data_IF_165407920478
#
_entry.id   IF_165407920478
#
_cell.length_a   1.000
_cell.length_b   1.000
_cell.length_c   1.000
_cell.angle_alpha   90.00
_cell.angle_beta   90.00
_cell.angle_gamma   90.00
#
_symmetry.space_group_name_H-M   'P 1'
#
loop_
_entity.id
_entity.type
_entity.pdbx_description
1 polymer ?
#
# COMPACT_ATOMS: atom_id res chain seq x y z
N UNK A 1 10.86 10.19 44.46
CA UNK A 1 11.93 10.96 44.46
C UNK A 1 12.87 9.82 43.73
N UNK A 2 13.50 10.46 42.80
CA UNK A 2 13.49 11.44 42.10
C UNK A 2 14.30 10.52 40.41
N UNK A 3 13.26 10.82 39.38
CA UNK A 3 13.68 11.56 38.49
C UNK A 3 15.47 11.43 37.78
N UNK A 4 15.42 10.62 36.58
CA UNK A 4 16.01 10.76 35.66
C UNK A 4 15.63 10.28 34.49
N UNK A 5 14.46 11.39 34.28
CA UNK A 5 14.09 10.99 32.46
C UNK A 5 15.34 11.72 31.72
N UNK A 6 15.37 10.84 30.64
CA UNK A 6 16.24 11.21 29.37
C UNK A 6 15.13 10.90 28.40
N UNK A 7 14.77 12.13 28.12
CA UNK A 7 14.27 11.82 26.49
C UNK A 7 15.13 11.62 25.66
N UNK A 8 14.12 11.49 24.42
CA UNK A 8 14.99 11.17 23.15
C UNK A 8 16.19 10.52 22.34
N UNK A 9 15.74 9.95 21.26
CA UNK A 9 16.67 10.40 19.81
C UNK A 9 18.48 9.66 20.11
N UNK A 10 18.48 8.91 19.64
CA UNK A 10 19.49 8.25 18.07
C UNK A 10 20.25 7.02 18.86
N UNK A 11 19.65 5.65 18.95
CA UNK A 11 20.01 4.21 18.92
C UNK A 11 19.71 3.85 17.39
N UNK A 12 20.59 4.58 16.14
CA UNK A 12 19.90 3.36 15.40
C UNK A 12 21.35 3.29 14.67
N UNK A 13 21.27 1.36 14.52
CA UNK A 13 21.67 0.60 13.90
C UNK A 13 23.38 0.38 14.76
N UNK A 14 22.97 -0.50 15.55
CA UNK A 14 23.98 -1.30 16.24
C UNK A 14 24.36 -2.46 15.19
N UNK A 15 25.41 -2.10 13.84
CA UNK A 15 26.13 -3.04 13.46
C UNK A 15 26.84 -4.00 13.87
N UNK A 16 27.44 -3.37 14.98
CA UNK A 16 29.23 -3.92 15.92
C UNK A 16 28.47 -5.06 16.74
N UNK A 17 28.20 -6.46 17.06
CA UNK A 17 28.46 -7.30 17.71
C UNK A 17 29.10 -7.12 18.66
N UNK A 18 27.49 -7.26 19.65
CA UNK A 18 27.60 -7.26 21.16
C UNK A 18 25.81 -6.93 21.35
N UNK A 19 25.33 -7.46 20.55
CA UNK A 19 23.81 -8.85 21.29
C UNK A 19 24.00 -9.98 22.25
N UNK A 20 24.59 -9.55 23.33
CA UNK A 20 24.96 -10.76 24.57
C UNK A 20 23.54 -12.03 24.43
N UNK A 21 24.43 -12.75 23.21
CA UNK A 21 23.76 -13.89 23.14
C UNK A 21 23.42 -14.76 24.51
N UNK A 22 23.61 -14.16 25.73
CA UNK A 22 23.73 -14.83 26.78
C UNK A 22 22.36 -14.82 27.75
N UNK A 23 21.83 -13.88 27.12
CA UNK A 23 20.35 -13.72 28.08
C UNK A 23 19.35 -14.21 27.17
N UNK A 24 18.80 -15.19 28.01
CA UNK A 24 17.22 -16.52 28.05
C UNK A 24 16.55 -16.00 27.25
N UNK A 25 16.34 -14.74 27.10
CA UNK A 25 15.30 -13.94 25.83
C UNK A 25 15.71 -14.46 25.02
N UNK A 26 16.77 -14.49 24.29
CA UNK A 26 17.72 -14.14 23.01
C UNK A 26 17.32 -15.92 22.46
N UNK A 27 16.46 -16.30 22.15
CA UNK A 27 16.14 -17.82 21.86
C UNK A 27 16.06 -17.75 20.50
N UNK A 28 16.48 -17.52 19.14
CA UNK A 28 16.47 -18.06 17.81
C UNK A 28 16.07 -19.72 18.15
N UNK A 29 16.49 -20.31 18.94
CA UNK A 29 15.71 -21.99 19.15
C UNK A 29 14.89 -22.00 19.57
N UNK A 30 13.83 -21.35 20.59
CA UNK A 30 13.16 -22.15 21.53
C UNK A 30 11.58 -21.28 21.14
N UNK A 31 11.59 -19.96 20.11
CA UNK A 31 9.91 -19.46 19.84
C UNK A 31 10.37 -19.76 18.62
N UNK A 32 9.02 -20.38 17.64
CA UNK A 32 8.68 -20.28 16.12
C UNK A 32 9.63 -19.28 15.67
N UNK A 33 10.16 -19.59 14.47
CA UNK A 33 10.47 -19.09 13.51
C UNK A 33 9.04 -18.34 13.17
N UNK A 34 8.76 -17.30 13.97
CA UNK A 34 7.79 -16.54 13.62
C UNK A 34 8.09 -15.72 12.32
N UNK A 35 7.47 -16.54 11.26
CA UNK A 35 7.61 -16.51 9.96
C UNK A 35 7.55 -14.91 9.68
N UNK A 36 8.82 -14.47 9.45
CA UNK A 36 8.48 -12.49 9.03
C UNK A 36 7.47 -12.18 8.27
N UNK A 37 7.05 -11.24 9.13
CA UNK A 37 5.57 -10.63 8.30
C UNK A 37 5.74 -10.76 6.51
N UNK A 38 4.43 -11.26 6.18
CA UNK A 38 4.92 -12.02 4.32
C UNK A 38 5.52 -10.76 3.32
N UNK A 39 4.85 -9.62 4.13
CA UNK A 39 5.62 -8.08 3.49
C UNK A 39 7.15 -8.10 3.51
N UNK A 40 8.01 -8.35 4.90
CA UNK A 40 9.13 -8.18 5.08
C UNK A 40 9.62 -9.07 4.54
N UNK A 41 9.08 -10.32 4.49
CA UNK A 41 10.00 -11.56 3.67
C UNK A 41 9.67 -11.31 2.02
N UNK A 42 8.92 -10.76 1.75
CA UNK A 42 8.81 -10.55 0.09
C UNK A 42 9.92 -8.96 -0.28
N UNK A 43 10.36 -8.30 0.71
CA UNK A 43 10.95 -6.98 0.40
C UNK A 43 12.34 -7.95 0.42
N UNK A 44 12.86 -8.37 1.82
CA UNK A 44 14.11 -9.58 1.52
C UNK A 44 14.46 -10.38 0.43
N UNK A 45 13.41 -10.97 -0.26
CA UNK A 45 13.39 -11.91 -1.41
C UNK A 45 13.95 -10.91 -2.44
N UNK A 46 12.78 -9.63 -2.52
CA UNK A 46 13.49 -9.12 -3.81
C UNK A 46 14.34 -8.55 -3.84
N UNK A 47 15.46 -8.09 -2.33
CA UNK A 47 16.48 -7.15 -2.51
C UNK A 47 17.51 -8.35 -2.83
N UNK A 48 17.62 -9.81 -1.98
CA UNK A 48 18.47 -10.72 -2.35
C UNK A 48 18.55 -10.94 -4.22
N UNK A 49 17.08 -10.95 -4.92
CA UNK A 49 17.43 -11.20 -6.50
C UNK A 49 17.57 -10.14 -7.24
N UNK A 50 17.74 -8.69 -6.87
CA UNK A 50 18.67 -7.71 -7.26
C UNK A 50 20.14 -7.79 -7.03
N UNK A 51 20.03 -8.20 -5.78
CA UNK A 51 22.08 -8.72 -5.40
C UNK A 51 22.83 -10.12 -6.22
N UNK A 52 21.45 -10.69 -6.77
CA UNK A 52 21.90 -12.16 -7.26
C UNK A 52 22.09 -12.60 -6.72
N UNK A 53 21.46 -13.24 -5.48
CA UNK A 53 21.79 -13.83 -3.96
C UNK A 53 20.60 -15.14 -4.07
N UNK A 54 20.84 -16.19 -4.20
CA UNK A 54 20.11 -17.22 -4.59
C UNK A 54 19.91 -18.09 -3.18
N UNK A 55 20.27 -17.63 -2.30
CA UNK A 55 20.53 -18.41 -1.02
C UNK A 55 19.79 -17.57 -0.01
N UNK A 56 18.65 -18.31 0.55
CA UNK A 56 17.51 -17.80 1.42
C UNK A 56 17.96 -17.52 2.83
N UNK A 57 17.89 -16.13 3.07
CA UNK A 57 18.05 -15.89 4.50
C UNK A 57 17.43 -16.04 5.27
N UNK A 58 17.64 -16.29 6.69
CA UNK A 58 16.68 -16.23 7.34
C UNK A 58 16.64 -15.36 8.74
N UNK A 59 15.43 -15.18 8.85
CA UNK A 59 14.84 -13.74 9.40
C UNK A 59 14.22 -13.84 10.76
N UNK A 60 14.56 -12.79 11.68
CA UNK A 60 14.11 -12.97 13.11
C UNK A 60 13.37 -11.49 13.52
N UNK A 61 12.51 -12.04 13.51
CA UNK A 61 11.68 -11.15 14.54
C UNK A 61 12.05 -10.71 16.01
N UNK A 62 12.53 -9.14 16.27
CA UNK A 62 13.04 -9.41 17.85
C UNK A 62 12.40 -7.98 18.01
N UNK A 63 11.20 -8.07 19.17
CA UNK A 63 10.50 -6.94 19.62
C UNK A 63 11.16 -6.29 20.52
N UNK A 64 11.01 -5.18 20.80
CA UNK A 64 11.47 -4.38 22.00
C UNK A 64 13.26 -3.91 21.62
N UNK A 65 13.88 -4.17 20.39
CA UNK A 65 15.38 -3.88 20.40
C UNK A 65 15.44 -2.91 20.01
N UNK A 66 14.91 -2.02 19.62
CA UNK A 66 15.01 -1.30 18.90
C UNK A 66 15.95 -1.37 17.86
N UNK A 67 16.05 -2.24 17.22
CA UNK A 67 17.61 -2.26 16.35
C UNK A 67 16.97 -3.12 14.73
N UNK A 68 17.74 -2.92 14.10
CA UNK A 68 18.25 -4.26 12.67
C UNK A 68 18.99 -4.64 13.14
N UNK A 69 19.38 -5.54 12.17
CA UNK A 69 20.78 -5.79 11.88
C UNK A 69 21.09 -7.41 11.00
N UNK A 70 22.18 -7.31 10.65
CA UNK A 70 22.58 -8.50 10.25
C UNK A 70 23.91 -9.38 10.86
N UNK A 71 23.77 -10.27 11.04
CA UNK A 71 24.43 -11.94 11.62
C UNK A 71 24.55 -13.10 11.64
N UNK A 72 25.70 -13.65 11.62
CA UNK A 72 26.44 -14.78 11.64
C UNK A 72 25.64 -15.35 12.84
N UNK A 73 24.48 -16.47 12.98
CA UNK A 73 24.23 -17.34 14.17
C UNK A 73 23.40 -18.89 14.10
N UNK A 74 24.60 -19.27 14.59
CA UNK A 74 24.99 -20.81 14.44
C UNK A 74 25.53 -21.51 12.66
N UNK A 75 25.98 -20.71 12.32
CA UNK A 75 26.78 -20.82 10.53
C UNK A 75 25.72 -20.30 10.12
N UNK A 76 25.05 -19.56 10.40
CA UNK A 76 23.61 -19.13 9.37
C UNK A 76 23.50 -17.62 9.51
N UNK A 77 23.53 -16.96 7.95
CA UNK A 77 22.90 -15.95 7.85
C UNK A 77 21.56 -15.15 8.09
N UNK A 78 21.71 -14.30 9.00
CA UNK A 78 20.11 -13.40 9.68
C UNK A 78 20.11 -12.55 10.15
N UNK A 79 18.66 -11.97 9.26
CA UNK A 79 18.45 -10.55 9.42
C UNK A 79 17.17 -10.81 10.40
N UNK A 80 18.08 -9.66 11.39
CA UNK A 80 16.92 -9.45 12.69
C UNK A 80 16.76 -8.36 12.80
N UNK A 81 15.44 -7.87 12.81
CA UNK A 81 14.85 -6.80 13.01
C UNK A 81 13.65 -6.47 14.21
N UNK A 82 13.43 -5.63 14.77
CA UNK A 82 12.32 -4.93 15.90
C UNK A 82 11.51 -4.04 14.82
N UNK A 83 9.94 -4.81 14.58
CA UNK A 83 8.91 -4.37 13.68
C UNK A 83 8.43 -3.00 14.29
N UNK A 84 8.37 -2.85 15.44
CA UNK A 84 7.71 -1.32 16.03
C UNK A 84 8.76 -0.08 15.79
N UNK A 85 9.83 -0.39 15.69
CA UNK A 85 11.32 0.47 15.70
C UNK A 85 11.28 0.47 14.11
N UNK A 86 10.85 -0.95 13.08
CA UNK A 86 11.57 -0.73 11.58
C UNK A 86 10.20 0.09 10.89
N UNK A 87 9.25 0.10 11.78
CA UNK A 87 8.00 1.12 11.17
C UNK A 87 8.38 2.31 11.39
N UNK A 88 8.82 2.75 12.85
CA UNK A 88 9.05 4.11 13.33
C UNK A 88 9.33 4.91 12.10
N UNK A 89 10.94 4.12 11.80
CA UNK A 89 11.88 4.66 11.38
C UNK A 89 11.32 5.11 9.46
N UNK A 90 11.11 4.13 9.18
CA UNK A 90 10.07 4.25 7.68
C UNK A 90 9.53 5.07 7.70
N UNK A 91 8.20 5.41 9.15
CA UNK A 91 7.33 6.36 9.19
C UNK A 91 7.92 8.06 9.12
N UNK A 92 9.26 8.25 9.87
CA UNK A 92 9.63 9.27 10.08
C UNK A 92 10.61 10.01 8.92
N UNK A 93 10.60 8.61 7.75
CA UNK A 93 11.20 8.93 6.55
C UNK A 93 10.04 9.76 5.90
N UNK A 94 9.11 10.40 5.77
CA UNK A 94 8.18 10.03 5.05
C UNK A 94 7.28 9.42 3.94
N UNK A 95 8.12 8.35 3.92
CA UNK A 95 8.53 7.19 2.43
C UNK A 95 8.36 5.49 3.13
N UNK A 96 7.21 5.10 3.91
CA UNK A 96 7.10 4.37 4.30
C UNK A 96 7.84 2.93 4.24
N UNK A 97 7.45 2.75 2.43
CA UNK A 97 7.98 1.82 2.02
C UNK A 97 9.57 1.60 1.51
N UNK A 98 10.37 2.52 1.05
CA UNK A 98 11.19 3.40 1.01
C UNK A 98 12.14 2.79 2.09
N UNK A 99 12.03 3.70 3.10
CA UNK A 99 12.64 3.26 4.55
C UNK A 99 12.77 2.14 4.69
N UNK A 100 11.50 1.24 5.13
CA UNK A 100 11.81 0.16 5.28
C UNK A 100 12.90 -0.87 4.15
N UNK A 101 12.56 -0.45 2.91
CA UNK A 101 13.72 -0.64 1.83
C UNK A 101 15.10 -0.71 2.12
N UNK A 102 15.37 0.79 2.91
CA UNK A 102 16.68 1.39 2.99
C UNK A 102 17.05 0.67 4.14
N UNK A 103 16.75 0.37 5.49
CA UNK A 103 17.36 -0.45 6.34
C UNK A 103 17.25 -2.37 5.82
N UNK A 104 16.57 -2.72 5.68
CA UNK A 104 16.88 -4.19 5.35
C UNK A 104 17.91 -4.06 4.17
N UNK A 105 18.22 -3.44 3.39
CA UNK A 105 19.09 -3.35 1.88
C UNK A 105 20.24 -2.71 2.48
N UNK A 106 20.22 -2.16 3.31
CA UNK A 106 21.76 -1.56 4.49
C UNK A 106 21.97 -2.93 4.84
N UNK A 107 21.29 -3.78 5.85
CA UNK A 107 21.50 -4.87 6.77
C UNK A 107 22.15 -6.37 5.60
N UNK A 108 21.75 -6.49 4.45
CA UNK A 108 21.36 -7.27 3.44
C UNK A 108 22.80 -7.21 3.13
N UNK A 109 23.25 -5.81 2.64
CA UNK A 109 24.19 -5.37 2.23
C UNK A 109 25.67 -5.95 2.86
N UNK A 110 25.47 -5.50 4.24
CA UNK A 110 26.66 -6.45 5.64
C UNK A 110 26.89 -8.10 5.02
N UNK A 111 26.10 -8.56 4.91
CA UNK A 111 26.17 -9.99 4.21
C UNK A 111 26.50 -9.83 3.00
N UNK A 112 25.74 -9.19 1.85
CA UNK A 112 26.35 -9.21 0.78
C UNK A 112 27.80 -8.75 0.54
N UNK A 113 28.45 -8.05 1.05
CA UNK A 113 29.99 -7.84 1.10
C UNK A 113 30.67 -7.58 1.87
N UNK A 114 30.07 -9.34 2.87
CA UNK A 114 31.08 -10.12 3.39
C UNK A 114 31.80 -9.08 4.80
N UNK A 115 30.94 -8.28 5.45
CA UNK A 115 31.16 -7.34 5.93
C UNK A 115 30.93 -8.75 7.83
N UNK A 116 30.06 -8.79 7.85
CA UNK A 116 29.86 -10.36 8.43
C UNK A 116 31.02 -11.06 8.88
N UNK A 117 31.23 -11.48 8.30
CA UNK A 117 32.29 -12.46 7.69
C UNK A 117 34.05 -12.24 8.40
N UNK A 118 34.11 -10.97 8.28
CA UNK A 118 35.26 -10.28 8.96
C UNK A 118 35.14 -9.87 10.25
N UNK A 119 33.89 -9.89 10.97
CA UNK A 119 33.71 -8.88 12.40
C UNK A 119 34.18 -9.17 13.46
N UNK A 120 34.70 -10.97 13.32
CA UNK A 120 35.22 -11.50 14.63
C UNK A 120 36.96 -11.10 14.31
N UNK A 121 37.38 -10.85 13.17
CA UNK A 121 38.95 -10.84 12.93
C UNK A 121 39.18 -9.57 13.40
N UNK A 122 38.37 -8.12 13.63
CA UNK A 122 38.45 -6.85 13.31
C UNK A 122 38.56 -6.98 14.91
N UNK A 123 37.93 -7.95 15.87
CA UNK A 123 38.08 -7.60 17.22
C UNK A 123 39.92 -7.75 18.32
N UNK A 124 40.85 -8.43 16.97
CA UNK A 124 42.16 -8.17 17.15
C UNK A 124 42.98 -7.08 16.65
N UNK A 125 42.40 -6.25 16.34
CA UNK A 125 42.71 -4.25 15.36
C UNK A 125 42.80 -4.04 16.94
N UNK A 126 43.42 -2.66 16.88
CA UNK A 126 43.56 -1.29 17.88
C UNK A 126 42.02 -0.95 17.19
N UNK A 127 41.47 -0.55 18.40
CA UNK A 127 40.19 0.21 18.51
C UNK A 127 39.73 1.50 17.32
N UNK A 128 41.35 1.98 17.13
CA UNK A 128 41.11 3.09 15.93
C UNK A 128 40.86 2.56 14.70
N UNK A 129 41.69 1.54 14.28
CA UNK A 129 41.80 0.94 13.25
C UNK A 129 40.88 -0.03 13.09
N UNK A 130 39.76 -0.21 13.57
CA UNK A 130 38.51 -1.22 13.99
C UNK A 130 37.58 -0.34 13.35
N UNK A 131 37.06 0.81 14.35
CA UNK A 131 36.47 1.99 13.83
C UNK A 131 36.44 2.44 12.85
N UNK A 132 37.49 2.75 11.62
CA UNK A 132 37.81 2.85 10.37
C UNK A 132 37.30 2.14 9.60
N UNK A 133 37.62 1.00 9.71
CA UNK A 133 36.66 -0.60 8.96
C UNK A 133 35.11 -0.56 8.81
N UNK A 134 34.99 -0.42 9.99
CA UNK A 134 33.63 -0.17 10.38
C UNK A 134 32.95 0.55 9.45
N UNK A 135 33.17 2.07 9.84
CA UNK A 135 32.75 3.24 9.29
C UNK A 135 33.28 2.81 7.63
N UNK A 136 33.95 2.61 7.09
CA UNK A 136 33.98 2.00 5.40
C UNK A 136 33.00 0.69 5.35
N UNK A 137 32.56 -0.14 6.39
CA UNK A 137 31.49 -1.11 5.70
C UNK A 137 30.00 -0.36 5.90
N UNK A 138 29.89 0.16 6.47
CA UNK A 138 28.47 1.33 6.67
C UNK A 138 28.26 2.16 5.68
N UNK A 139 29.58 2.57 5.00
CA UNK A 139 29.25 3.63 3.70
C UNK A 139 28.95 2.70 2.55
N UNK A 140 29.30 1.43 2.28
CA UNK A 140 29.94 0.08 1.34
C UNK A 140 28.33 -0.22 1.45
N UNK A 141 27.62 -0.58 2.55
CA UNK A 141 26.30 -0.55 2.68
C UNK A 141 25.17 -0.16 2.74
N UNK A 142 25.62 1.14 2.93
CA UNK A 142 24.47 2.55 1.96
C UNK A 142 24.64 2.76 0.68
N UNK A 143 25.98 2.42 -0.06
CA UNK A 143 26.01 2.03 -1.79
C UNK A 143 25.25 1.21 -1.92
N UNK A 144 25.09 -0.25 -1.51
CA UNK A 144 24.52 -0.94 -1.85
C UNK A 144 22.70 -1.09 -1.73
N UNK A 145 22.88 -0.62 -0.60
CA UNK A 145 20.61 0.09 -0.43
C UNK A 145 20.76 0.74 -1.38
N UNK A 146 21.31 2.03 -1.68
CA UNK A 146 21.00 3.16 -2.96
C UNK A 146 21.32 2.43 -4.23
N UNK A 147 21.58 1.52 -4.50
CA UNK A 147 21.82 0.88 -5.80
C UNK A 147 20.20 -0.05 -5.72
N UNK A 148 20.17 -1.04 -4.51
CA UNK A 148 18.71 -1.68 -4.45
C UNK A 148 17.71 -0.67 -4.77
N UNK A 149 17.78 0.63 -3.66
CA UNK A 149 16.22 1.33 -4.23
C UNK A 149 16.37 1.81 -5.16
N UNK A 150 17.37 1.99 -6.08
CA UNK A 150 17.23 2.75 -7.63
C UNK A 150 16.83 1.76 -8.76
N UNK A 151 17.34 0.65 -8.39
CA UNK A 151 17.04 -0.69 -9.42
C UNK A 151 15.45 -1.08 -9.03
N UNK A 152 15.07 -0.55 -7.47
CA UNK A 152 13.39 -1.22 -7.39
C UNK A 152 12.54 0.39 -7.70
N UNK A 153 13.14 1.28 -8.22
CA UNK A 153 12.66 2.30 -9.21
C UNK A 153 11.78 3.89 -8.05
N UNK A 154 12.77 3.24 -6.82
CA UNK A 154 13.40 4.90 -5.83
C UNK A 154 13.52 6.04 -7.11
N UNK A 155 13.08 7.34 -6.16
CA UNK A 155 13.40 8.49 -6.71
C UNK A 155 14.95 8.77 -5.77
N UNK A 156 16.09 9.60 -6.47
CA UNK A 156 17.31 9.93 -5.44
C UNK A 156 16.70 10.16 -3.92
N UNK A 157 15.25 11.35 -4.22
CA UNK A 157 15.12 11.87 -2.74
C UNK A 157 14.17 10.97 -2.02
N UNK A 158 13.66 9.56 -2.47
CA UNK A 158 13.63 8.54 -1.23
C UNK A 158 14.59 7.96 -0.72
N UNK A 159 15.15 7.86 -1.64
CA UNK A 159 16.67 7.16 -1.28
C UNK A 159 17.47 7.72 0.01
N UNK A 160 17.34 9.02 -0.64
CA UNK A 160 18.26 9.90 0.36
C UNK A 160 17.61 10.28 1.93
N UNK A 161 16.06 10.14 1.99
CA UNK A 161 15.23 10.54 2.84
C UNK A 161 15.33 10.23 4.59
N UNK A 162 15.16 8.70 4.33
CA UNK A 162 15.70 8.36 5.50
C UNK A 162 17.34 8.73 6.25
N UNK A 163 18.13 8.48 5.53
CA UNK A 163 19.42 8.85 5.64
C UNK A 163 19.81 10.31 5.93
N UNK A 164 19.08 10.97 5.54
CA UNK A 164 18.86 12.54 6.32
C UNK A 164 17.90 12.93 7.52
N UNK A 165 17.36 12.26 8.00
CA UNK A 165 16.64 12.01 9.51
C UNK A 165 17.66 11.23 10.26
N UNK A 166 18.50 10.64 9.98
CA UNK A 166 19.00 9.88 10.66
C UNK A 166 20.10 10.97 11.55
N UNK A 167 19.58 10.56 12.70
CA UNK A 167 21.18 11.88 13.46
C UNK A 167 22.45 10.92 13.55
N UNK A 168 23.10 11.53 12.73
CA UNK A 168 24.73 11.14 13.09
C UNK A 168 25.24 11.78 14.52
N UNK A 169 26.38 10.41 14.94
CA UNK A 169 26.98 11.60 16.22
C UNK A 169 27.79 12.60 15.97
N UNK A 170 27.98 13.74 16.39
CA UNK A 170 28.90 14.89 15.46
C UNK A 170 30.47 14.50 15.35
N UNK A 171 30.90 13.87 16.28
CA UNK A 171 32.09 13.41 16.51
C UNK A 171 32.89 11.69 15.97
N UNK A 172 33.00 11.68 14.29
CA UNK A 172 32.83 10.57 13.88
C UNK A 172 33.85 9.51 14.36
N UNK A 173 35.04 10.15 15.03
CA UNK A 173 36.44 9.21 15.31
C UNK A 173 35.86 8.51 16.51
N UNK A 174 35.04 8.86 16.89
CA UNK A 174 34.60 7.82 18.57
C UNK A 174 33.24 7.19 17.89
N UNK A 175 32.81 7.20 16.87
CA UNK A 175 31.60 6.62 16.66
C UNK A 175 31.94 5.21 15.54
N UNK A 176 31.38 4.27 15.40
CA UNK A 176 31.21 3.48 14.23
C UNK A 176 30.39 3.63 12.74
N UNK A 177 29.55 5.06 13.21
CA UNK A 177 28.91 5.33 12.11
C UNK A 177 29.76 6.76 11.34
N UNK A 178 30.06 6.72 9.62
CA UNK A 178 30.31 7.96 9.19
C UNK A 178 29.71 9.36 9.61
N UNK A 179 29.71 10.11 9.34
CA UNK A 179 29.20 11.51 8.62
C UNK A 179 27.86 11.38 7.79
N UNK A 180 27.34 12.08 8.26
CA UNK A 180 25.57 11.83 7.57
C UNK A 180 26.15 12.22 6.10
N UNK A 181 26.94 13.50 5.90
CA UNK A 181 26.97 13.90 4.38
C UNK A 181 27.49 13.02 3.41
N UNK A 182 28.52 12.04 4.16
CA UNK A 182 29.31 10.38 3.79
C UNK A 182 28.39 9.58 3.43
N UNK A 183 27.00 9.70 4.27
CA UNK A 183 26.24 8.12 3.97
C UNK A 183 25.26 8.91 2.71
N UNK A 184 25.00 9.70 3.05
CA UNK A 184 24.10 10.55 1.57
C UNK A 184 24.88 9.94 0.54
N UNK A 185 26.57 10.41 0.65
CA UNK A 185 26.81 10.71 -0.64
C UNK A 185 26.89 9.09 -1.19
N UNK A 186 26.96 7.88 -0.34
CA UNK A 186 27.30 6.60 -0.52
C UNK A 186 26.32 6.35 -1.05
N UNK A 187 25.32 6.55 -0.33
CA UNK A 187 23.57 5.94 -0.76
C UNK A 187 23.58 6.60 -2.15
N UNK A 188 24.30 7.92 -2.50
CA UNK A 188 23.60 8.60 -3.84
C UNK A 188 24.50 7.91 -4.89
N UNK A 189 25.82 7.70 -4.57
CA UNK A 189 26.58 6.43 -5.61
C UNK A 189 26.18 5.83 -5.67
N UNK A 190 25.42 4.68 -4.86
CA UNK A 190 24.63 3.42 -5.34
C UNK A 190 23.64 3.73 -6.18
N UNK A 191 22.63 4.72 -5.83
CA UNK A 191 21.51 5.03 -6.64
C UNK A 191 21.85 5.61 -8.16
N UNK A 192 22.86 5.81 -8.10
CA UNK A 192 23.26 6.40 -9.81
C UNK A 192 23.59 5.42 -10.51
N UNK A 193 24.22 3.96 -9.76
CA UNK A 193 24.99 2.50 -10.69
C UNK A 193 23.75 1.97 -10.62
N UNK A 194 22.39 1.72 -9.61
CA UNK A 194 21.42 0.86 -10.02
C UNK A 194 20.70 2.17 -10.69
N UNK A 195 20.51 3.15 -11.03
CA UNK A 195 19.79 3.56 -12.39
C UNK A 195 19.93 3.43 -13.40
N UNK A 196 21.45 3.65 -13.61
CA UNK A 196 22.42 3.39 -15.07
C UNK A 196 21.87 2.47 -15.34
N UNK A 197 22.11 1.07 -14.64
CA UNK A 197 21.77 -0.51 -15.08
C UNK A 197 20.41 -0.77 -15.08
N UNK A 198 19.60 0.09 -14.89
CA UNK A 198 18.34 -0.11 -14.79
C UNK A 198 17.93 0.52 -16.35
N UNK A 199 18.81 1.32 -16.77
CA UNK A 199 18.59 1.83 -18.33
C UNK A 199 17.85 3.46 -18.40
N UNK A 200 17.35 3.56 -17.05
CA UNK A 200 16.48 4.66 -17.36
C UNK A 200 17.49 6.31 -17.21
N UNK A 201 16.54 7.17 -17.58
CA UNK A 201 17.18 8.88 -17.60
C UNK A 201 17.41 9.11 -15.72
N UNK A 202 18.78 8.82 -15.35
CA UNK A 202 19.03 9.21 -14.07
C UNK A 202 19.51 10.52 -13.73
N UNK A 203 19.71 11.63 -14.80
CA UNK A 203 19.72 12.72 -14.83
C UNK A 203 19.18 13.63 -14.52
N UNK A 204 18.92 14.79 -12.86
CA UNK A 204 17.60 15.53 -12.63
C UNK A 204 17.86 16.87 -13.41
N UNK A 205 18.85 17.13 -14.36
CA UNK A 205 18.71 18.50 -15.36
C UNK A 205 18.35 18.03 -16.79
N UNK A 206 18.36 16.80 -17.33
CA UNK A 206 17.42 16.13 -18.45
C UNK A 206 16.17 16.24 -18.38
N UNK A 207 16.22 15.40 -17.36
CA UNK A 207 14.37 15.26 -17.13
C UNK A 207 13.58 16.21 -17.34
N UNK A 208 14.20 17.76 -16.83
CA UNK A 208 13.39 18.70 -16.45
C UNK A 208 13.50 19.34 -18.22
N UNK A 209 13.76 18.78 -19.28
CA UNK A 209 13.45 19.16 -20.44
C UNK A 209 12.55 18.37 -21.56
N UNK A 210 12.53 17.11 -21.17
CA UNK A 210 11.47 16.35 -21.97
C UNK A 210 9.97 15.79 -21.13
N UNK A 211 10.27 16.26 -19.38
CA UNK A 211 8.77 16.52 -18.65
C UNK A 211 8.64 17.58 -19.05
N UNK A 212 7.54 18.21 -19.06
CA UNK A 212 6.79 19.20 -18.31
C UNK A 212 6.14 18.14 -17.45
N UNK A 213 6.65 18.22 -15.81
CA UNK A 213 6.05 17.95 -15.32
C UNK A 213 4.62 18.09 -14.76
N UNK A 214 3.79 17.37 -15.17
CA UNK A 214 2.22 17.50 -15.31
C UNK A 214 1.97 17.61 -13.68
N UNK A 215 1.33 18.44 -13.22
CA UNK A 215 1.31 19.09 -11.72
C UNK A 215 0.12 18.09 -11.80
N UNK A 216 0.10 17.17 -11.44
CA UNK A 216 -1.20 16.06 -11.26
C UNK A 216 -1.72 15.95 -9.80
N UNK A 217 -2.96 17.10 -9.64
CA UNK A 217 -3.38 17.19 -8.12
C UNK A 217 -4.43 16.13 -7.78
N UNK A 218 -4.74 15.86 -6.90
CA UNK A 218 -6.16 14.94 -6.62
C UNK A 218 -6.76 15.97 -5.98
N UNK A 219 -8.09 15.75 -6.77
CA UNK A 219 -9.62 16.58 -6.59
C UNK A 219 -9.77 16.61 -5.21
N UNK A 220 -9.40 15.54 -4.18
CA UNK A 220 -9.60 15.74 -2.80
C UNK A 220 -8.08 16.20 -1.90
N UNK A 221 -7.35 17.28 -2.74
CA UNK A 221 -6.90 18.32 -2.16
C UNK A 221 -5.50 17.68 -1.42
N UNK A 222 -4.66 18.37 -1.33
CA UNK A 222 -3.16 18.13 -0.52
C UNK A 222 -2.64 17.17 0.00
N UNK A 223 -3.60 16.72 1.15
CA UNK A 223 -3.22 15.69 1.52
C UNK A 223 -3.64 14.25 1.00
N UNK A 224 -4.61 14.00 -0.05
CA UNK A 224 -4.17 12.92 -1.15
C UNK A 224 -3.41 13.30 -2.49
N UNK A 225 -2.88 14.34 -2.65
CA UNK A 225 -1.82 14.85 -4.03
C UNK A 225 -0.89 14.10 -3.91
N UNK A 226 0.36 13.45 -2.41
CA UNK A 226 1.28 13.17 -2.65
C UNK A 226 1.40 11.47 -3.55
N UNK A 227 0.43 10.86 -3.19
CA UNK A 227 0.93 9.09 -3.52
C UNK A 227 0.28 9.37 -4.72
N UNK A 228 -0.69 10.36 -5.37
CA UNK A 228 -1.53 10.29 -6.32
C UNK A 228 -0.27 10.69 -7.33
N UNK A 229 -0.37 11.51 -7.20
CA UNK A 229 0.85 12.49 -8.01
C UNK A 229 2.21 11.30 -8.60
N UNK A 230 2.57 10.99 -7.43
CA UNK A 230 3.84 10.33 -7.83
C UNK A 230 3.95 9.11 -8.50
N UNK A 231 2.80 8.46 -8.14
CA UNK A 231 1.83 7.30 -9.04
C UNK A 231 1.95 8.14 -10.92
N UNK A 232 1.41 8.70 -10.84
CA UNK A 232 0.71 9.54 -12.41
C UNK A 232 2.23 9.90 -13.41
N UNK A 233 2.89 10.45 -12.84
CA UNK A 233 4.54 10.74 -13.12
C UNK A 233 4.97 9.48 -13.72
N UNK A 234 5.02 8.71 -12.24
CA UNK A 234 5.55 6.98 -12.55
C UNK A 234 4.77 6.74 -14.02
N UNK A 235 3.65 6.89 -13.94
CA UNK A 235 3.01 5.95 -15.20
C UNK A 235 3.02 6.76 -16.35
N UNK A 236 2.97 8.18 -16.25
CA UNK A 236 3.75 8.43 -17.70
C UNK A 236 5.10 7.91 -18.26
N UNK A 237 5.92 8.02 -17.21
CA UNK A 237 7.01 7.28 -18.01
C UNK A 237 7.32 6.01 -18.66
N UNK A 238 5.93 5.12 -18.61
CA UNK A 238 6.03 3.63 -18.34
C UNK A 238 4.69 3.58 -19.74
N UNK A 239 4.35 4.77 -20.22
CA UNK A 239 3.42 4.94 -21.43
C UNK A 239 3.76 3.99 -22.60
N UNK A 240 3.69 2.90 -22.58
CA UNK A 240 4.19 1.83 -24.14
C UNK A 240 4.73 0.95 -23.31
N UNK A 241 5.46 1.01 -22.48
CA UNK A 241 6.46 0.01 -21.88
C UNK A 241 5.84 -0.59 -21.34
N UNK A 242 6.09 -1.87 -21.28
CA UNK A 242 5.24 -3.05 -20.09
C UNK A 242 5.70 -2.96 -18.54
N UNK A 243 5.25 -2.79 -18.17
CA UNK A 243 5.39 -2.48 -16.40
C UNK A 243 5.75 -3.80 -15.75
N UNK A 244 6.46 -3.32 -14.57
CA UNK A 244 7.11 -4.46 -13.62
C UNK A 244 6.54 -4.20 -12.56
N UNK A 245 7.05 -5.20 -11.61
CA UNK A 245 6.54 -5.77 -10.27
C UNK A 245 6.19 -4.49 -9.31
N UNK A 246 7.28 -3.14 -9.70
CA UNK A 246 7.60 -2.18 -8.42
C UNK A 246 6.88 -1.28 -9.45
N UNK A 247 6.32 -0.86 -10.29
CA UNK A 247 5.12 -0.07 -10.78
C UNK A 247 4.19 -0.78 -9.83
N UNK A 248 4.23 -1.94 -9.98
CA UNK A 248 2.49 -2.53 -9.40
C UNK A 248 2.22 -2.24 -8.33
N UNK A 249 3.72 -2.62 -7.59
CA UNK A 249 3.50 -2.16 -5.96
C UNK A 249 2.97 -0.84 -5.94
N UNK A 250 3.32 0.67 -6.35
CA UNK A 250 3.19 1.76 -6.52
C UNK A 250 1.69 1.55 -6.72
N UNK A 251 1.23 1.40 -7.80
CA UNK A 251 -0.22 1.01 -8.12
C UNK A 251 -0.91 0.72 -6.88
N UNK A 252 -0.61 -0.67 -6.32
CA UNK A 252 -1.09 -1.11 -5.61
C UNK A 252 -1.51 -0.47 -4.29
N UNK A 253 -0.19 0.28 -3.75
CA UNK A 253 -0.40 1.29 -2.75
C UNK A 253 -1.01 2.37 -2.34
N UNK A 254 -1.16 2.82 -4.14
CA UNK A 254 -2.20 3.86 -4.06
C UNK A 254 -3.40 3.43 -4.19
N UNK A 255 -3.77 2.32 -4.64
CA UNK A 255 -5.51 1.53 -5.09
C UNK A 255 -5.73 1.39 -3.28
N UNK A 256 -4.48 1.30 -2.75
CA UNK A 256 -5.10 0.39 -1.04
C UNK A 256 -5.44 1.71 -0.43
N UNK A 257 -4.39 2.67 -0.56
CA UNK A 257 -5.29 3.92 0.18
C UNK A 257 -6.31 4.71 -0.15
N UNK A 258 -6.31 4.52 -1.61
CA UNK A 258 -7.78 5.26 -2.29
C UNK A 258 -8.85 4.45 -1.67
N UNK A 259 -8.75 2.77 -1.49
CA UNK A 259 -9.72 2.48 -0.70
C UNK A 259 -10.18 2.92 0.76
N UNK A 260 -9.05 2.75 1.45
CA UNK A 260 -9.18 3.28 2.80
C UNK A 260 -9.82 4.45 2.93
N UNK A 261 -9.57 5.23 1.71
CA UNK A 261 -10.38 6.74 2.13
C UNK A 261 -11.58 6.64 1.65
N UNK A 262 -12.17 5.93 0.94
CA UNK A 262 -13.36 5.50 0.69
C UNK A 262 -14.54 4.99 1.97
N UNK A 263 -14.04 4.43 2.97
CA UNK A 263 -14.39 3.54 4.16
C UNK A 263 -14.18 4.56 4.81
N UNK A 264 -13.18 5.40 5.49
CA UNK A 264 -13.17 6.71 6.04
C UNK A 264 -14.20 7.77 5.29
N UNK A 265 -14.39 8.14 4.01
CA UNK A 265 -15.21 8.92 4.12
C UNK A 265 -16.82 8.70 3.91
N UNK A 266 -17.01 6.92 4.34
CA UNK A 266 -18.30 6.39 3.95
C UNK A 266 -18.82 6.34 3.15
N UNK A 267 -17.94 6.05 1.65
CA UNK A 267 -18.69 6.19 0.48
C UNK A 267 -19.30 4.50 -0.52
N UNK A 268 -19.40 4.08 0.65
CA UNK A 268 -20.37 2.52 0.42
C UNK A 268 -19.70 2.29 -0.94
N UNK A 269 -18.31 2.21 -1.19
CA UNK A 269 -17.82 1.27 -2.18
C UNK A 269 -17.67 -0.24 -2.23
N UNK A 270 -17.55 -1.02 -2.84
CA UNK A 270 -17.38 -2.36 -2.61
C UNK A 270 -15.91 -2.71 -2.00
N UNK A 271 -15.84 -2.90 -1.09
CA UNK A 271 -14.43 -3.02 -0.69
C UNK A 271 -14.40 -4.38 -0.19
N UNK A 272 -13.08 -5.17 -0.79
CA UNK A 272 -13.11 -6.42 -0.40
C UNK A 272 -13.94 -7.81 -1.16
N UNK A 273 -14.43 -7.45 -1.86
CA UNK A 273 -15.51 -8.54 -2.76
C UNK A 273 -14.42 -8.90 -3.83
N UNK A 274 -14.50 -10.32 -3.78
CA UNK A 274 -13.75 -10.90 -5.26
C UNK A 274 -13.85 -9.90 -6.60
N UNK A 275 -13.24 -9.67 -7.45
CA UNK A 275 -12.74 -8.60 -8.31
C UNK A 275 -13.62 -7.57 -8.03
N UNK A 276 -13.54 -6.89 -7.40
CA UNK A 276 -13.68 -5.80 -6.79
C UNK A 276 -12.73 -4.23 -7.21
N UNK A 277 -12.43 -3.66 -8.03
CA UNK A 277 -11.36 -2.72 -8.17
C UNK A 277 -11.12 -2.15 -6.35
N UNK A 278 -12.00 -1.71 -5.66
CA UNK A 278 -11.39 -1.36 -4.44
C UNK A 278 -11.38 -2.36 -3.52
N UNK A 279 -9.87 -2.76 -3.19
CA UNK A 279 -9.69 -4.01 -2.30
C UNK A 279 -8.61 -3.06 -1.18
N UNK A 280 -8.35 -4.06 -0.05
CA UNK A 280 -7.49 -3.50 0.75
C UNK A 280 -5.97 -4.12 0.65
N UNK A 281 -6.70 -5.23 0.24
CA UNK A 281 -5.25 -6.19 -0.05
C UNK A 281 -4.26 -5.49 -1.16
N UNK A 282 -2.90 -5.61 -0.98
CA UNK A 282 -2.11 -4.75 -2.23
C UNK A 282 -2.26 -5.94 -3.25
N UNK A 283 -1.65 -7.33 -3.06
CA UNK A 283 -1.77 -8.38 -4.14
C UNK A 283 -2.12 -8.11 -4.71
N UNK A 284 -3.97 -9.10 -4.95
CA UNK A 284 -4.65 -8.37 -6.03
C UNK A 284 -4.88 -7.40 -6.89
N UNK A 285 -3.86 -5.93 -6.36
CA UNK A 285 -4.30 -4.66 -6.67
C UNK A 285 -2.40 -4.89 -7.99
N UNK A 286 -1.68 -5.63 -7.24
CA UNK A 286 -0.39 -5.63 -8.06
C UNK A 286 -0.82 -6.52 -9.36
N UNK A 287 -1.28 -7.92 -8.75
CA UNK A 287 -1.60 -8.78 -9.84
C UNK A 287 -2.58 -8.23 -11.34
N UNK A 288 -3.63 -7.60 -10.75
CA UNK A 288 -4.15 -6.43 -11.43
C UNK A 288 -3.35 -5.98 -12.79
N UNK A 289 -2.25 -5.19 -11.98
CA UNK A 289 -1.72 -4.36 -13.09
C UNK A 289 -0.68 -5.23 -13.86
N UNK A 290 -0.05 -6.28 -12.98
CA UNK A 290 0.85 -6.96 -13.87
C UNK A 290 1.06 -7.17 -15.08
N UNK A 291 -0.68 -7.19 -15.30
CA UNK A 291 -1.39 -7.79 -16.55
C UNK A 291 -2.27 -6.49 -17.27
N UNK A 292 -1.99 -5.66 -16.80
CA UNK A 292 -2.08 -3.85 -17.85
C UNK A 292 -1.47 -3.21 -18.24
N UNK A 293 -1.17 -2.58 -18.71
CA UNK A 293 -0.76 -0.94 -18.95
C UNK A 293 -0.55 0.16 -18.03
N UNK A 294 0.31 1.06 -18.23
CA UNK A 294 0.46 1.81 -17.17
C UNK A 294 -0.11 3.37 -17.89
N UNK A 295 -0.86 3.33 -18.89
CA UNK A 295 -2.15 3.94 -19.21
C UNK A 295 -3.63 3.11 -18.73
N UNK A 296 -3.80 1.84 -18.74
CA UNK A 296 -4.73 1.55 -17.84
C UNK A 296 -5.01 1.41 -16.44
N UNK A 297 -3.43 1.76 -15.72
CA UNK A 297 -3.21 1.60 -14.62
C UNK A 297 -3.44 3.13 -13.85
N UNK A 298 -3.24 4.02 -14.89
CA UNK A 298 -3.33 6.10 -14.67
C UNK A 298 -5.01 6.02 -14.89
N UNK A 299 -5.41 5.74 -16.08
CA UNK A 299 -7.07 5.34 -15.84
C UNK A 299 -7.73 5.26 -14.70
N UNK A 300 -7.15 4.00 -14.48
CA UNK A 300 -7.89 3.62 -13.08
C UNK A 300 -7.99 3.99 -11.62
N UNK A 301 -6.38 4.82 -11.50
CA UNK A 301 -6.41 5.69 -10.14
C UNK A 301 -6.60 6.71 -10.31
N UNK A 302 -6.67 7.59 -11.95
CA UNK A 302 -7.48 8.74 -11.60
C UNK A 302 -9.49 8.52 -12.02
N UNK A 303 -9.93 7.50 -12.16
CA UNK A 303 -11.02 7.21 -11.92
C UNK A 303 -11.27 7.06 -10.61
N UNK A 304 -10.57 6.49 -9.59
CA UNK A 304 -10.99 6.49 -8.23
C UNK A 304 -10.97 7.36 -7.56
N UNK A 305 -9.93 8.39 -8.04
CA UNK A 305 -9.91 9.89 -7.37
C UNK A 305 -11.17 10.71 -7.49
N UNK A 306 -11.33 10.67 -8.70
CA UNK A 306 -12.49 11.44 -9.20
C UNK A 306 -13.99 11.00 -8.73
N UNK A 307 -13.94 9.18 -8.35
CA UNK A 307 -15.68 8.72 -7.34
C UNK A 307 -15.09 8.91 -6.20
N UNK A 308 -14.26 9.18 -5.42
CA UNK A 308 -13.89 9.48 -3.96
C UNK A 308 -14.12 11.29 -4.01
N UNK A 309 -13.66 12.11 -4.94
CA UNK A 309 -13.74 13.75 -4.58
C UNK A 309 -15.56 13.98 -5.09
N UNK A 310 -16.33 13.02 -5.88
CA UNK A 310 -17.38 12.85 -6.06
C UNK A 310 -18.24 12.47 -4.82
N UNK A 311 -17.79 11.46 -3.64
CA UNK A 311 -18.21 10.89 -2.86
C UNK A 311 -18.32 12.01 -1.62
N UNK A 312 -16.86 12.66 -1.55
CA UNK A 312 -16.55 13.84 -0.24
C UNK A 312 -17.52 14.74 -0.72
N UNK A 313 -17.87 15.35 -1.66
CA UNK A 313 -18.33 16.42 -2.09
C UNK A 313 -20.42 16.22 -1.52
N UNK A 314 -20.34 14.94 -1.95
CA UNK A 314 -21.99 14.85 -1.50
C UNK A 314 -22.17 14.56 0.21
N UNK A 315 -20.75 14.52 1.05
CA UNK A 315 -20.85 14.09 2.14
C UNK A 315 -20.75 15.76 2.48
N UNK A 316 -20.27 16.47 2.38
CA UNK A 316 -19.64 17.64 2.94
C UNK A 316 -21.08 18.53 2.42
N UNK A 317 -21.97 18.70 1.87
CA UNK A 317 -23.18 19.20 1.53
C UNK A 317 -24.22 19.72 3.16
N UNK A 318 -24.23 20.78 3.75
CA UNK A 318 -24.95 20.36 4.66
C UNK A 318 -26.35 20.00 4.23
N UNK A 319 -27.22 19.80 5.49
CA UNK A 319 -28.13 18.93 4.69
C UNK A 319 -29.20 20.01 5.09
N UNK A 320 -29.57 20.18 3.47
CA UNK A 320 -31.14 20.96 2.95
C UNK A 320 -31.69 19.80 3.05
N UNK A 321 -32.49 19.29 4.20
CA UNK A 321 -33.83 18.53 3.93
C UNK A 321 -34.82 19.80 4.60
N UNK A 322 -34.87 20.18 3.20
CA UNK A 322 -36.17 21.01 2.97
C UNK A 322 -37.05 19.76 2.29
N UNK A 323 -37.97 19.37 3.54
CA UNK A 323 -39.03 18.38 3.29
C UNK A 323 -39.92 18.87 1.79
N UNK A 324 -39.04 19.09 0.54
CA UNK A 324 -40.16 18.76 -0.62
C UNK A 324 -40.67 16.90 -0.71
N UNK A 325 -42.01 16.92 -0.15
CA UNK A 325 -42.93 16.23 -0.82
C UNK A 325 -42.52 16.14 -2.34
N UNK A 326 -41.33 16.35 -2.64
CA UNK A 326 -42.00 16.01 -4.61
C UNK A 326 -42.47 14.79 -4.89
N UNK A 327 -42.83 15.04 -6.34
CA UNK A 327 -44.42 13.86 -6.80
C UNK A 327 -43.53 12.61 -7.03
N UNK A 328 -42.10 12.50 -7.02
CA UNK A 328 -41.55 10.92 -7.75
C UNK A 328 -41.65 9.89 -6.86
N UNK A 329 -42.23 10.17 -5.45
CA UNK A 329 -43.11 9.09 -4.40
C UNK A 329 -43.98 8.33 -4.98
N UNK A 330 -44.62 8.98 -5.94
CA UNK A 330 -45.92 8.11 -5.99
C UNK A 330 -45.77 7.37 -7.18
N UNK A 331 -45.30 7.21 -8.67
CA UNK A 331 -45.01 6.97 -9.43
C UNK A 331 -43.90 5.58 -9.47
N UNK A 332 -43.18 6.24 -8.53
CA UNK A 332 -41.92 4.77 -7.98
C UNK A 332 -42.71 3.54 -7.56
N UNK A 333 -43.86 3.79 -6.71
CA UNK A 333 -44.81 3.31 -5.85
C UNK A 333 -45.71 2.45 -6.57
N UNK A 334 -45.85 3.21 -7.41
CA UNK A 334 -46.96 2.26 -9.13
C UNK A 334 -46.26 1.00 -9.47
N UNK A 335 -44.70 1.73 -10.02
CA UNK A 335 -44.17 0.61 -10.80
C UNK A 335 -44.15 -0.91 -9.85
N UNK A 336 -43.70 -0.76 -8.33
CA UNK A 336 -43.43 -1.70 -7.78
C UNK A 336 -44.40 -2.61 -7.16
N UNK A 337 -45.58 -2.04 -7.12
CA UNK A 337 -46.95 -2.42 -6.96
C UNK A 337 -47.47 -3.62 -8.21
N UNK A 338 -47.20 -2.69 -9.08
CA UNK A 338 -47.31 -4.05 -10.23
C UNK A 338 -46.79 -4.50 -10.80
N UNK A 339 -45.59 -4.68 -10.33
CA UNK A 339 -44.24 -6.10 -10.06
C UNK A 339 -44.94 -6.54 -9.17
N UNK A 340 -45.31 -6.57 -8.06
CA UNK A 340 -45.59 -7.36 -7.08
C UNK A 340 -46.83 -8.14 -7.38
N UNK A 341 -47.87 -7.33 -8.34
CA UNK A 341 -48.75 -8.33 -8.43
C UNK A 341 -49.06 -9.40 -10.23
N UNK A 342 -48.02 -8.67 -10.62
CA UNK A 342 -47.58 -9.73 -12.00
C UNK A 342 -46.75 -10.84 -11.53
N UNK A 343 -45.73 -10.94 -10.51
CA UNK A 343 -45.04 -11.96 -10.02
C UNK A 343 -46.08 -13.00 -9.31
N UNK A 344 -47.07 -12.27 -8.26
CA UNK A 344 -47.52 -13.08 -7.84
C UNK A 344 -48.38 -14.06 -8.74
N UNK A 345 -48.83 -13.24 -10.20
CA UNK A 345 -49.95 -14.23 -11.41
C UNK A 345 -48.96 -15.16 -11.17
N UNK A 346 -47.66 -15.06 -11.73
CA UNK A 346 -46.41 -16.15 -12.52
C UNK A 346 -45.96 -16.78 -11.32
N UNK A 347 -46.59 -17.19 -10.48
CA UNK A 347 -45.29 -17.79 -9.21
C UNK A 347 -45.85 -19.34 -9.70
N UNK A 348 -44.83 -19.82 -9.59
CA UNK A 348 -44.42 -21.40 -10.46
C UNK A 348 -43.76 -21.49 -11.70
N UNK A 349 -44.14 -20.44 -12.45
CA UNK A 349 -44.09 -19.90 -14.12
C UNK A 349 -42.63 -19.93 -14.55
N UNK A 350 -42.09 -20.15 -15.91
CA UNK A 350 -41.00 -19.65 -16.26
C UNK A 350 -41.43 -18.13 -17.03
N UNK A 351 -40.21 -17.18 -16.24
CA UNK A 351 -40.27 -16.27 -16.80
C UNK A 351 -39.58 -15.42 -18.01
N UNK A 352 -40.45 -14.38 -18.89
CA UNK A 352 -40.03 -13.80 -19.83
C UNK A 352 -38.48 -12.37 -19.98
N UNK A 353 -37.89 -11.68 -21.23
CA UNK A 353 -36.86 -10.89 -20.66
C UNK A 353 -38.04 -9.11 -20.34
N UNK A 354 -39.37 -9.59 -20.55
CA UNK A 354 -40.39 -8.47 -20.56
C UNK A 354 -40.81 -8.78 -19.03
N UNK A 355 -40.58 -9.43 -18.23
CA UNK A 355 -41.09 -9.89 -17.10
C UNK A 355 -39.24 -9.14 -15.93
N UNK A 356 -38.40 -9.62 -16.94
CA UNK A 356 -36.93 -9.30 -15.79
C UNK A 356 -36.57 -7.96 -16.24
N UNK A 357 -36.95 -7.28 -17.38
CA UNK A 357 -36.98 -5.84 -17.55
C UNK A 357 -37.80 -4.80 -16.09
N UNK A 358 -39.37 -5.23 -16.07
CA UNK A 358 -39.84 -4.70 -15.18
C UNK A 358 -39.11 -4.51 -13.44
N UNK A 359 -38.75 -6.11 -13.66
CA UNK A 359 -37.79 -6.49 -12.00
C UNK A 359 -36.48 -5.31 -12.06
N UNK A 360 -35.66 -5.43 -13.75
CA UNK A 360 -34.31 -4.15 -13.70
C UNK A 360 -35.16 -2.91 -12.95
N UNK A 361 -36.28 -2.49 -13.58
CA UNK A 361 -36.53 -0.96 -13.38
C UNK A 361 -37.15 -0.68 -12.41
N UNK A 362 -37.86 -1.80 -11.28
CA UNK A 362 -37.66 -1.59 -10.01
C UNK A 362 -36.72 -1.71 -9.44
N UNK A 363 -35.64 -2.62 -9.43
CA UNK A 363 -34.37 -2.75 -8.85
C UNK A 363 -33.43 -1.43 -8.58
N UNK A 364 -33.31 -0.80 -9.97
CA UNK A 364 -32.53 0.29 -10.31
C UNK A 364 -33.02 1.82 -9.71
N UNK A 365 -34.46 1.76 -9.40
CA UNK A 365 -35.12 3.17 -8.80
C UNK A 365 -35.24 2.57 -7.20
N UNK A 366 -35.40 1.68 -6.94
CA UNK A 366 -34.62 1.32 -5.33
C UNK A 366 -33.33 1.54 -5.22
N UNK A 367 -32.58 1.32 -5.68
CA UNK A 367 -31.10 1.89 -5.49
C UNK A 367 -30.89 3.00 -5.94
N UNK A 368 -31.36 3.96 -6.49
CA UNK A 368 -31.09 5.28 -7.02
C UNK A 368 -32.05 6.35 -5.51
N UNK A 369 -33.11 5.67 -5.10
CA UNK A 369 -33.71 5.95 -3.73
C UNK A 369 -32.68 5.71 -2.65
N UNK A 370 -32.41 4.63 -2.47
CA UNK A 370 -31.01 4.30 -1.48
C UNK A 370 -30.15 5.46 -1.61
N UNK A 371 -29.57 5.78 -2.45
CA UNK A 371 -28.90 6.67 -2.93
C UNK A 371 -29.25 8.79 -2.70
N UNK A 372 -30.85 8.32 -3.02
CA UNK A 372 -31.33 9.87 -2.61
C UNK A 372 -31.27 9.86 -1.35
N UNK A 373 -31.87 9.25 -0.70
CA UNK A 373 -31.94 9.04 1.13
C UNK A 373 -30.95 8.85 2.07
N UNK A 374 -29.78 9.02 1.12
CA UNK A 374 -28.42 8.08 1.67
C UNK A 374 -28.35 7.20 2.82
N UNK A 375 -29.36 6.66 2.72
CA UNK A 375 -29.36 5.32 3.01
C UNK A 375 -28.05 4.09 3.45
N UNK A 376 -27.26 4.35 2.57
CA UNK A 376 -25.83 3.79 3.17
C UNK A 376 -26.17 1.80 2.63
N UNK A 377 -27.38 1.58 2.05
CA UNK A 377 -27.23 0.48 1.79
C UNK A 377 -26.18 -0.22 0.83
N UNK A 378 -25.59 -1.24 0.94
CA UNK A 378 -24.26 -1.68 -0.05
C UNK A 378 -24.31 -2.10 -1.61
N UNK A 379 -23.94 -1.00 -2.09
CA UNK A 379 -23.96 -1.10 -3.46
C UNK A 379 -22.73 -2.13 -4.11
N UNK A 380 -23.05 -2.98 -3.24
CA UNK A 380 -22.18 -4.46 -3.73
C UNK A 380 -21.67 -5.29 -2.50
N UNK A 381 -22.53 -5.70 -1.74
CA UNK A 381 -21.75 -7.17 -0.98
C UNK A 381 -23.33 -8.16 -1.66
N UNK A 382 -22.83 -9.21 -2.22
CA UNK A 382 -23.30 -10.68 -2.24
C UNK A 382 -23.87 -10.37 -3.15
N UNK A 383 -23.06 -10.24 -4.88
CA UNK A 383 -24.10 -10.43 -5.99
C UNK A 383 -25.35 -8.99 -6.55
N UNK A 384 -24.22 -8.21 -6.51
CA UNK A 384 -24.88 -7.37 -7.51
C UNK A 384 -26.56 -6.31 -6.98
N UNK A 385 -26.50 -6.89 -5.43
CA UNK A 385 -28.16 -6.82 -4.54
C UNK A 385 -28.61 -4.93 -4.97
N UNK A 386 -27.44 -4.02 -4.72
CA UNK A 386 -28.08 -3.04 -4.66
C UNK A 386 -27.49 -2.00 -6.02
N UNK A 387 -27.03 -2.56 -7.27
CA UNK A 387 -26.35 -2.37 -8.12
C UNK A 387 -27.82 -0.99 -9.19
N UNK A 388 -26.85 -0.12 -9.64
CA UNK A 388 -27.98 0.71 -10.24
C UNK A 388 -27.67 0.20 -11.57
N UNK A 389 -26.64 -0.46 -12.17
CA UNK A 389 -26.98 -0.97 -13.24
C UNK A 389 -28.08 -1.99 -13.98
N UNK A 390 -28.29 -1.79 -14.73
CA UNK A 390 -30.02 -2.57 -15.06
C UNK A 390 -29.51 -3.97 -15.64
N UNK A 391 -28.34 -3.81 -16.81
CA UNK A 391 -28.26 -5.41 -17.62
C UNK A 391 -27.74 -6.50 -16.19
N UNK A 392 -27.25 -6.39 -15.03
CA UNK A 392 -26.78 -7.40 -13.98
C UNK A 392 -28.18 -7.52 -13.45
N UNK A 393 -29.36 -6.53 -13.26
CA UNK A 393 -30.73 -7.10 -12.45
C UNK A 393 -31.66 -7.82 -13.18
N UNK A 394 -31.45 -7.33 -14.68
CA UNK A 394 -32.26 -8.22 -15.28
C UNK A 394 -31.61 -10.05 -15.34
N UNK A 395 -30.46 -9.74 -15.93
CA UNK A 395 -30.08 -11.60 -16.04
C UNK A 395 -30.07 -12.24 -14.74
N UNK A 396 -29.61 -11.49 -13.70
CA UNK A 396 -30.11 -12.00 -12.24
C UNK A 396 -31.43 -13.01 -12.64
N UNK A 397 -32.44 -11.84 -12.82
CA UNK A 397 -33.81 -12.25 -12.42
C UNK A 397 -33.73 -13.34 -13.13
N UNK A 398 -33.58 -13.71 -14.28
CA UNK A 398 -33.54 -14.42 -15.29
C UNK A 398 -33.07 -15.90 -15.05
N UNK A 399 -32.73 -16.33 -13.87
CA UNK A 399 -32.10 -17.45 -12.97
C UNK A 399 -32.90 -17.88 -11.75
N UNK A 400 -33.73 -16.96 -11.37
CA UNK A 400 -34.33 -16.91 -10.30
C UNK A 400 -35.96 -17.08 -10.67
N UNK A 401 -36.41 -17.79 -9.70
CA UNK A 401 -38.44 -17.80 -9.99
C UNK A 401 -38.95 -16.79 -9.10
N UNK A 402 -40.40 -16.46 -9.80
CA UNK A 402 -40.58 -15.00 -9.54
C UNK A 402 -40.79 -14.84 -7.75
N UNK A 403 -41.51 -15.66 -7.46
CA UNK A 403 -41.05 -15.46 -5.49
C UNK A 403 -39.56 -14.57 -4.78
N UNK A 404 -39.00 -15.33 -5.76
CA UNK A 404 -37.26 -15.10 -5.15
C UNK A 404 -37.23 -13.62 -5.16
N UNK A 405 -38.11 -13.03 -6.66
CA UNK A 405 -37.49 -11.32 -6.93
C UNK A 405 -38.66 -10.71 -6.31
N UNK A 406 -39.96 -11.12 -6.07
CA UNK A 406 -40.93 -10.77 -5.48
C UNK A 406 -40.39 -10.46 -4.03
N UNK A 407 -39.53 -11.17 -3.22
CA UNK A 407 -38.96 -11.58 -2.05
C UNK A 407 -37.92 -10.24 -2.00
N UNK A 408 -37.12 -9.98 -2.74
CA UNK A 408 -35.84 -9.37 -3.24
C UNK A 408 -36.54 -7.90 -3.25
N UNK A 409 -37.64 -7.52 -4.04
CA UNK A 409 -38.21 -6.35 -4.67
C UNK A 409 -39.03 -5.38 -2.73
N UNK A 410 -39.35 -6.49 -1.86
CA UNK A 410 -40.07 -6.18 -0.89
C UNK A 410 -39.07 -5.74 0.05
N UNK A 411 -37.95 -7.32 0.15
CA UNK A 411 -36.94 -6.73 1.18
C UNK A 411 -36.25 -5.08 0.61
N UNK A 412 -36.07 -4.62 -0.31
CA UNK A 412 -35.10 -3.54 -0.85
C UNK A 412 -36.14 -2.43 -0.70
N UNK A 413 -37.76 -2.31 -0.97
CA UNK A 413 -38.48 -1.78 -0.27
C UNK A 413 -38.42 -1.26 1.26
N UNK A 414 -38.91 -2.30 2.21
CA UNK A 414 -38.77 -2.40 3.69
C UNK A 414 -37.34 -1.83 4.34
N UNK A 415 -36.12 -1.72 3.94
CA UNK A 415 -35.20 -1.03 3.87
C UNK A 415 -34.76 0.33 3.66
N UNK A 416 -35.84 0.41 2.33
CA UNK A 416 -35.53 1.97 2.23
C UNK A 416 -36.41 2.92 3.24
N UNK A 417 -38.03 2.46 3.49
CA UNK A 417 -38.52 2.53 4.38
C UNK A 417 -37.93 2.87 5.93
N UNK A 418 -37.40 1.81 6.25
CA UNK A 418 -36.47 1.84 7.71
C UNK A 418 -35.26 2.91 7.23
N UNK A 419 -35.01 3.31 6.33
CA UNK A 419 -34.03 4.56 6.21
C UNK A 419 -34.63 5.99 6.55
N UNK A 420 -35.39 6.08 6.20
CA UNK A 420 -36.21 7.38 5.77
C UNK A 420 -37.54 7.80 7.34
N UNK A 421 -37.00 6.87 8.03
CA UNK A 421 -37.94 7.21 9.56
C UNK A 421 -36.13 7.65 10.18
#
# INVERSE_FOLDING_TARGET
MNTLKYCLLGVLLLSTSNIAFSDSRFNCNTLQLQNAESLIQNMIDRILTIGNIHQKYNVCRLPDSSNAAAVIYQNRRVIAYDPAYLNQLADQSGEMHWGKITVLAHEIGHHILGHTDTMEGLKRLPKWKRLSIQRQYELQADQFAGKVLATMGASLNNTQALIRILKVHQKEAFSTHPDANKRVAAVTRGWNTGCQQAGRDCNSRRAKNRSRHKNYQSPLGRGATANYSHFMQQADTLKGVKVNRHYCNLYASLAVHQTNRSLQYKCGFNVGSYGSPWNRAAAPQSDWCMKASAHATSREAKFRETKLASCVARNQQPSRVQAARTPSGRKATQHYHRFIQLAKKLKGQRVNRAYCNLYASVATHQTRRNNQYRCGFNLGDTANRWSSAFAPQSNWCMQVRPSITAGEATYRENKLASCVR
#
